data_IF_032507071726
#
_entry.id   IF_032507071726
#
_cell.length_a   1.000
_cell.length_b   1.000
_cell.length_c   1.000
_cell.angle_alpha   90.00
_cell.angle_beta   90.00
_cell.angle_gamma   90.00
#
_symmetry.space_group_name_H-M   'P 1'
#
loop_
_entity.id
_entity.type
_entity.pdbx_description
1 polymer ?
#
# COMPACT_ATOMS: atom_id res chain seq x y z
N UNK A 1 28.64 5.09 -20.77
CA UNK A 1 27.59 3.62 -19.92
C UNK A 1 26.31 3.62 -19.33
N UNK A 2 25.75 2.86 -19.40
CA UNK A 2 24.51 2.81 -19.15
C UNK A 2 24.33 3.08 -17.61
N UNK A 3 23.56 3.99 -17.40
CA UNK A 3 23.06 3.89 -16.04
C UNK A 3 22.32 2.59 -15.20
N UNK A 4 21.76 2.68 -14.18
CA UNK A 4 21.17 1.74 -13.30
C UNK A 4 19.84 2.03 -12.99
N UNK A 5 18.71 1.20 -13.28
CA UNK A 5 17.55 1.59 -12.55
C UNK A 5 16.92 0.48 -11.27
N UNK A 6 16.97 1.14 -9.70
CA UNK A 6 16.52 0.74 -9.16
C UNK A 6 15.38 0.36 -8.64
N UNK A 7 14.58 -0.85 -8.31
CA UNK A 7 13.10 -0.86 -8.28
C UNK A 7 13.18 -1.07 -6.35
N UNK A 8 12.32 -0.17 -6.15
CA UNK A 8 12.65 -0.37 -4.52
C UNK A 8 11.02 -0.17 -3.69
N UNK A 9 11.08 -0.89 -3.19
CA UNK A 9 9.73 -0.64 -2.16
C UNK A 9 9.81 0.08 -0.89
N UNK A 10 8.83 0.84 -0.77
CA UNK A 10 8.45 1.85 -0.23
C UNK A 10 8.23 1.55 1.55
N UNK A 11 7.80 0.35 1.50
CA UNK A 11 7.05 -0.45 2.93
C UNK A 11 5.86 0.36 2.40
N UNK A 12 4.80 0.11 3.97
CA UNK A 12 2.98 -0.05 3.72
C UNK A 12 2.69 1.08 3.96
N UNK A 13 3.39 2.39 4.28
CA UNK A 13 2.87 3.53 4.78
C UNK A 13 4.12 4.69 5.98
N UNK A 14 4.75 3.64 6.99
CA UNK A 14 5.76 4.37 7.49
C UNK A 14 6.76 4.27 6.91
N UNK A 15 7.45 5.87 7.05
CA UNK A 15 8.66 5.56 6.15
C UNK A 15 9.69 4.67 7.05
N UNK A 16 9.73 4.89 8.80
CA UNK A 16 11.08 4.15 9.02
C UNK A 16 10.94 2.57 8.48
N UNK A 17 9.80 1.95 7.78
CA UNK A 17 9.74 0.77 7.52
C UNK A 17 10.32 0.41 6.05
N UNK A 18 10.82 1.48 5.19
CA UNK A 18 12.12 1.19 4.24
C UNK A 18 13.38 0.81 4.69
N UNK A 19 13.96 0.09 3.76
CA UNK A 19 15.24 -1.02 4.01
C UNK A 19 16.58 -0.33 4.02
N UNK A 20 17.75 -0.28 4.91
CA UNK A 20 18.67 0.26 4.59
C UNK A 20 19.12 0.67 3.28
N UNK A 21 18.93 -0.84 2.52
CA UNK A 21 19.55 -0.25 0.82
C UNK A 21 18.45 0.05 0.22
N UNK A 22 17.14 -0.02 0.54
CA UNK A 22 16.04 1.15 -0.28
C UNK A 22 16.43 2.96 -0.16
N UNK A 23 16.98 3.46 1.42
CA UNK A 23 17.59 4.79 1.72
C UNK A 23 18.65 4.90 0.93
N UNK A 24 20.16 3.93 1.01
CA UNK A 24 21.30 4.19 0.20
C UNK A 24 20.82 4.52 -1.00
N UNK A 25 20.11 4.18 -1.83
CA UNK A 25 19.84 4.06 -3.34
C UNK A 25 19.51 5.28 -3.44
N UNK A 26 18.43 5.72 -2.54
CA UNK A 26 17.75 6.60 -2.46
C UNK A 26 18.96 8.20 -2.41
N UNK A 27 19.51 7.87 -1.34
CA UNK A 27 20.23 8.94 -1.12
C UNK A 27 21.16 9.33 -1.97
N UNK A 28 21.52 8.68 -3.35
CA UNK A 28 22.70 8.54 -4.61
C UNK A 28 22.06 8.38 -5.84
N UNK A 29 20.56 9.17 -6.21
CA UNK A 29 19.69 8.22 -6.78
C UNK A 29 19.45 9.88 -7.92
N UNK A 30 19.86 10.04 -9.08
CA UNK A 30 19.51 11.31 -10.15
C UNK A 30 18.04 11.64 -10.30
N UNK A 31 17.28 10.61 -10.41
CA UNK A 31 16.14 10.41 -10.89
C UNK A 31 14.91 10.01 -10.05
N UNK A 32 13.83 10.18 -8.85
CA UNK A 32 13.32 9.13 -8.47
C UNK A 32 11.79 9.27 -9.31
N UNK A 33 11.06 8.00 -9.62
CA UNK A 33 9.97 7.86 -10.18
C UNK A 33 9.13 7.24 -8.87
N UNK A 34 8.03 7.89 -8.81
CA UNK A 34 7.58 7.38 -7.21
C UNK A 34 5.95 7.64 -7.27
N UNK A 35 5.18 6.27 -6.93
CA UNK A 35 3.34 6.14 -7.39
C UNK A 35 3.30 7.17 -5.50
N UNK A 36 1.69 7.37 -5.56
CA UNK A 36 0.92 8.22 -4.53
C UNK A 36 1.22 7.04 -2.98
N UNK A 37 1.32 5.70 -3.41
CA UNK A 37 1.53 4.80 -2.55
C UNK A 37 2.89 5.02 -1.86
N UNK A 38 3.34 5.40 -2.06
CA UNK A 38 4.46 5.47 -1.74
C UNK A 38 5.18 6.73 -0.61
N UNK A 39 5.24 6.70 0.74
CA UNK A 39 5.24 8.09 1.70
C UNK A 39 6.24 9.05 1.23
N UNK A 40 5.37 10.16 0.86
CA UNK A 40 6.31 11.58 0.47
C UNK A 40 7.54 12.05 1.30
N UNK A 41 7.56 11.45 2.74
CA UNK A 41 8.53 11.91 3.32
C UNK A 41 9.95 10.93 3.05
N UNK A 42 9.45 10.09 2.29
CA UNK A 42 10.95 9.19 1.57
C UNK A 42 11.91 10.05 0.35
N UNK A 43 10.75 11.05 0.05
CA UNK A 43 11.05 11.63 -1.45
C UNK A 43 12.68 12.68 -0.62
N UNK A 44 12.41 13.17 0.14
CA UNK A 44 13.19 14.22 1.18
C UNK A 44 14.96 13.21 1.45
N UNK A 45 14.79 11.71 1.30
CA UNK A 45 16.02 11.13 1.21
C UNK A 45 17.13 11.50 -0.03
N UNK A 46 16.16 11.25 -1.51
CA UNK A 46 16.90 12.02 -2.46
C UNK A 46 17.73 13.13 -2.60
N UNK A 47 18.33 13.59 -3.48
CA UNK A 47 19.40 14.52 -3.27
C UNK A 47 18.46 15.54 -3.71
N UNK A 48 18.51 17.31 -3.75
CA UNK A 48 17.71 18.03 -3.73
C UNK A 48 18.04 18.22 -5.13
N UNK A 49 18.99 18.10 -5.83
CA UNK A 49 18.52 18.31 -7.95
C UNK A 49 18.49 17.16 -8.28
N UNK A 50 17.69 15.57 -7.36
CA UNK A 50 17.44 14.77 -8.15
C UNK A 50 15.88 15.23 -9.04
N UNK A 51 15.97 14.66 -9.72
CA UNK A 51 14.39 14.64 -10.80
C UNK A 51 13.38 13.77 -10.12
N UNK A 52 11.89 14.47 -10.01
CA UNK A 52 11.08 14.13 -8.97
C UNK A 52 9.72 13.54 -10.13
N UNK A 53 9.69 12.68 -10.78
CA UNK A 53 8.44 12.51 -11.93
C UNK A 53 7.46 11.03 -10.74
N UNK A 54 6.43 12.01 -10.56
CA UNK A 54 5.03 11.39 -9.90
C UNK A 54 4.59 10.69 -10.81
N UNK A 55 4.47 9.42 -11.15
CA UNK A 55 3.76 8.11 -11.56
C UNK A 55 2.17 8.15 -11.49
N UNK A 56 1.93 8.56 -9.89
CA UNK A 56 0.38 8.46 -9.48
C UNK A 56 -0.39 9.41 -9.88
N UNK A 57 -1.62 9.36 -9.53
CA UNK A 57 -3.26 10.26 -10.26
C UNK A 57 -3.03 11.90 -9.28
N UNK A 58 -2.77 12.80 -9.67
CA UNK A 58 -2.72 13.98 -9.26
C UNK A 58 -4.17 14.72 -9.46
N UNK A 59 -4.46 15.54 -8.69
CA UNK A 59 -5.74 16.63 -9.18
C UNK A 59 -4.95 17.45 -10.33
N UNK A 60 -6.09 17.25 -11.24
CA UNK A 60 -6.04 17.65 -12.73
C UNK A 60 -4.64 17.03 -14.34
N UNK A 61 -4.37 15.81 -13.29
CA UNK A 61 -3.26 15.29 -14.38
C UNK A 61 -3.64 13.70 -14.20
N UNK A 62 -3.97 12.75 -14.93
CA UNK A 62 -3.82 11.36 -15.37
C UNK A 62 -2.68 10.89 -14.91
N UNK A 63 -2.92 10.07 -14.52
CA UNK A 63 -1.93 8.70 -14.05
C UNK A 63 -0.53 8.37 -15.06
N UNK A 64 0.16 8.18 -15.31
CA UNK A 64 0.82 7.33 -16.29
C UNK A 64 0.66 6.20 -16.67
N UNK A 65 0.71 5.70 -17.67
CA UNK A 65 0.00 4.26 -17.89
C UNK A 65 1.83 3.41 -17.73
N UNK A 66 1.41 2.19 -17.90
CA UNK A 66 2.65 1.20 -17.29
C UNK A 66 3.54 1.42 -18.29
N UNK A 67 2.85 1.93 -19.59
CA UNK A 67 4.01 1.35 -21.16
C UNK A 67 4.98 3.07 -20.60
N UNK A 68 3.97 4.35 -20.01
CA UNK A 68 4.68 5.20 -19.92
C UNK A 68 5.94 5.31 -18.80
N UNK A 69 5.47 4.80 -17.48
CA UNK A 69 6.45 4.68 -16.75
C UNK A 69 7.66 3.77 -17.17
N UNK A 70 7.42 2.92 -17.79
CA UNK A 70 8.47 1.67 -18.80
C UNK A 70 9.22 2.67 -19.61
N UNK A 71 8.87 3.60 -20.30
CA UNK A 71 9.44 4.32 -21.37
C UNK A 71 9.90 5.21 -20.20
N UNK A 72 9.79 5.86 -19.12
CA UNK A 72 10.81 7.19 -18.30
C UNK A 72 11.59 6.01 -17.55
N UNK A 73 11.73 5.11 -17.23
CA UNK A 73 12.89 4.22 -16.56
C UNK A 73 13.49 3.59 -17.73
N UNK A 74 13.10 2.64 -18.82
CA UNK A 74 14.29 3.21 -19.54
C UNK A 74 15.20 4.35 -20.42
N UNK A 75 14.77 5.37 -20.79
CA UNK A 75 15.11 6.39 -21.06
C UNK A 75 16.05 7.18 -20.29
N UNK A 76 15.74 7.35 -19.29
CA UNK A 76 16.54 7.69 -18.25
C UNK A 76 18.09 6.70 -17.83
N UNK A 77 17.76 5.46 -18.00
CA UNK A 77 18.94 4.53 -17.61
C UNK A 77 19.73 4.52 -18.87
N UNK A 78 19.31 4.70 -19.32
CA UNK A 78 19.89 4.64 -20.93
C UNK A 78 20.83 5.88 -21.36
N UNK A 79 20.15 6.90 -20.39
CA UNK A 79 20.87 8.39 -20.60
C UNK A 79 22.16 8.48 -19.51
N UNK A 80 22.59 7.05 -18.71
CA UNK A 80 23.62 7.21 -17.72
C UNK A 80 23.13 7.18 -16.39
N UNK A 81 22.13 7.54 -16.02
CA UNK A 81 21.49 7.83 -14.53
C UNK A 81 21.02 7.03 -13.84
N UNK A 82 21.62 7.41 -12.45
CA UNK A 82 21.00 6.13 -11.34
C UNK A 82 19.21 6.58 -11.22
N UNK A 83 18.67 5.49 -11.53
CA UNK A 83 17.59 5.92 -11.50
C UNK A 83 16.87 5.10 -9.60
N UNK A 84 15.48 5.51 -9.27
CA UNK A 84 14.75 5.16 -8.34
C UNK A 84 13.40 5.20 -8.42
N UNK A 85 13.00 3.79 -8.77
CA UNK A 85 11.38 3.26 -9.09
C UNK A 85 10.96 3.27 -7.69
N UNK A 86 10.46 4.26 -6.94
CA UNK A 86 9.93 4.25 -5.27
C UNK A 86 8.80 3.90 -5.57
N UNK A 87 7.95 2.38 -5.19
CA UNK A 87 7.03 1.44 -5.39
C UNK A 87 6.53 1.30 -3.71
N UNK A 88 4.88 1.77 -3.39
CA UNK A 88 4.53 1.29 -2.05
C UNK A 88 4.49 -0.16 -1.68
N UNK A 89 4.45 -1.01 -0.73
CA UNK A 89 4.87 -2.01 -0.34
C UNK A 89 6.24 -2.63 -0.78
N UNK A 90 6.12 -3.49 -1.83
CA UNK A 90 7.22 -4.54 -2.04
C UNK A 90 6.84 -4.36 -3.84
N UNK A 91 8.24 -4.01 -4.58
CA UNK A 91 8.14 -4.23 -5.95
C UNK A 91 7.03 -5.38 -6.55
N UNK A 92 7.29 -6.21 -6.27
CA UNK A 92 7.23 -7.94 -6.60
C UNK A 92 5.78 -8.66 -6.23
N UNK A 93 5.20 -7.73 -5.26
CA UNK A 93 4.05 -8.17 -4.43
C UNK A 93 2.85 -7.34 -4.93
N UNK A 94 1.95 -7.64 -6.00
CA UNK A 94 1.01 -6.92 -6.52
C UNK A 94 1.27 -5.76 -7.22
N UNK A 95 3.00 -4.99 -7.16
CA UNK A 95 3.34 -3.89 -7.37
C UNK A 95 3.57 -3.55 -8.74
N UNK A 96 3.46 -4.69 -10.03
CA UNK A 96 3.76 -4.44 -11.34
C UNK A 96 5.45 -4.18 -11.94
N UNK A 97 6.33 -4.44 -10.29
CA UNK A 97 7.52 -4.14 -10.79
C UNK A 97 7.94 -5.61 -11.80
N UNK A 98 7.50 -7.02 -11.58
CA UNK A 98 7.88 -7.62 -13.06
C UNK A 98 7.71 -7.00 -14.30
N UNK A 99 7.01 -6.13 -15.01
CA UNK A 99 6.46 -6.08 -15.64
C UNK A 99 7.44 -4.37 -16.16
N UNK A 100 8.02 -3.92 -14.69
CA UNK A 100 9.24 -2.68 -15.04
C UNK A 100 10.49 -3.53 -15.28
N UNK A 101 10.72 -4.48 -14.84
CA UNK A 101 12.15 -5.32 -14.80
C UNK A 101 11.96 -5.77 -16.10
N UNK A 102 10.94 -6.38 -16.73
CA UNK A 102 11.01 -6.93 -18.17
C UNK A 102 11.54 -6.20 -18.94
N UNK A 103 10.69 -4.91 -18.90
CA UNK A 103 11.44 -3.39 -19.68
C UNK A 103 12.71 -3.17 -19.85
N UNK A 104 13.42 -2.74 -18.74
CA UNK A 104 14.64 -2.59 -18.72
C UNK A 104 15.25 -4.03 -19.18
N UNK A 105 15.41 -5.29 -18.72
CA UNK A 105 16.00 -6.27 -19.12
C UNK A 105 15.90 -6.25 -20.93
N UNK A 106 14.73 -6.32 -21.18
CA UNK A 106 14.52 -6.15 -23.08
C UNK A 106 15.25 -4.99 -23.45
N UNK A 107 15.00 -3.69 -23.01
CA UNK A 107 15.96 -2.48 -23.45
C UNK A 107 17.46 -2.78 -22.58
N UNK A 108 17.60 -3.81 -22.34
CA UNK A 108 19.16 -3.74 -22.15
C UNK A 108 19.63 -3.07 -21.03
N UNK A 109 18.92 -2.49 -20.20
CA UNK A 109 18.89 -1.23 -19.00
C UNK A 109 19.29 -2.51 -17.48
N UNK A 110 20.93 -2.14 -16.96
CA UNK A 110 21.20 -3.10 -15.67
C UNK A 110 20.06 -2.39 -14.51
N UNK A 111 19.85 -2.98 -13.64
CA UNK A 111 18.43 -2.86 -12.39
C UNK A 111 19.19 -3.70 -11.43
N UNK A 112 18.22 -3.30 -10.44
CA UNK A 112 18.31 -4.02 -9.12
C UNK A 112 16.88 -3.94 -8.48
N UNK A 113 16.33 -5.21 -7.82
CA UNK A 113 15.75 -5.09 -6.94
C UNK A 113 15.67 -5.06 -5.83
N UNK A 114 15.22 -4.50 -5.04
CA UNK A 114 15.49 -3.70 -3.75
C UNK A 114 13.96 -4.14 -2.85
N UNK A 115 13.76 -5.33 -1.98
CA UNK A 115 12.30 -5.53 -1.60
C UNK A 115 12.19 -4.19 -0.62
N UNK A 116 10.83 -4.19 -0.43
CA UNK A 116 10.32 -3.44 0.69
C UNK A 116 9.30 -4.78 1.91
N UNK A 117 8.46 -3.84 2.84
CA UNK A 117 7.94 -4.38 3.58
C UNK A 117 6.63 -4.50 2.98
N UNK A 118 6.27 -5.56 2.67
CA UNK A 118 4.94 -5.33 2.05
C UNK A 118 3.39 -5.31 2.93
N UNK A 119 2.10 -4.40 2.08
CA UNK A 119 1.38 -4.46 3.04
C UNK A 119 0.23 -6.19 3.32
N UNK A 120 0.99 -7.09 2.98
CA UNK A 120 0.14 -8.38 3.28
C UNK A 120 0.85 -9.16 4.47
N UNK A 121 1.86 -8.32 4.86
CA UNK A 121 2.44 -8.74 6.36
C UNK A 121 2.14 -7.55 7.46
N UNK A 122 2.71 -6.38 6.99
CA UNK A 122 2.75 -5.29 7.85
C UNK A 122 1.07 -4.84 8.35
N UNK A 123 0.28 -4.86 7.40
CA UNK A 123 -1.66 -4.67 7.89
C UNK A 123 -1.70 -5.31 9.00
N UNK A 124 -1.58 -6.46 8.70
CA UNK A 124 -1.98 -7.56 9.37
C UNK A 124 -1.22 -7.41 10.94
N UNK A 125 -0.27 -7.23 11.02
CA UNK A 125 1.16 -7.37 12.29
C UNK A 125 0.99 -5.70 13.12
N UNK A 126 0.41 -4.85 12.10
CA UNK A 126 -0.07 -3.79 12.80
C UNK A 126 -1.36 -3.54 13.47
N UNK A 127 -2.60 -3.98 13.22
CA UNK A 127 -3.82 -4.57 13.45
C UNK A 127 -3.38 -5.49 14.62
N UNK A 128 -2.35 -5.46 15.15
CA UNK A 128 -2.14 -7.23 16.27
C UNK A 128 -2.47 -8.40 15.77
N UNK A 129 -2.34 -8.57 14.41
CA UNK A 129 -2.62 -9.84 13.85
C UNK A 129 -1.76 -11.17 13.43
N UNK A 130 -1.44 -11.99 13.81
CA UNK A 130 0.20 -12.46 13.15
C UNK A 130 -0.79 -13.74 12.13
N UNK A 131 -0.09 -13.42 11.28
CA UNK A 131 -0.40 -14.00 10.14
C UNK A 131 -0.24 -15.43 9.97
N UNK A 132 0.42 -16.00 10.98
CA UNK A 132 0.99 -17.39 11.51
C UNK A 132 0.81 -17.20 12.77
N UNK A 133 -0.22 -18.44 13.11
CA UNK A 133 0.42 -18.65 14.83
C UNK A 133 0.41 -20.61 15.34
N UNK A 134 1.35 -20.61 15.58
CA UNK A 134 1.29 -22.27 16.18
C UNK A 134 0.18 -22.43 17.24
N UNK A 135 -0.87 -23.39 16.56
CA UNK A 135 -1.73 -24.26 16.30
C UNK A 135 -2.93 -23.41 16.37
N UNK A 136 -2.87 -22.27 15.67
CA UNK A 136 -4.22 -21.46 15.07
C UNK A 136 -4.10 -21.35 13.26
N UNK A 137 -2.78 -21.29 12.92
CA UNK A 137 -2.54 -20.82 11.17
C UNK A 137 -1.27 -21.32 11.17
N UNK A 138 -1.34 -22.61 10.18
CA UNK A 138 0.12 -22.75 9.97
C UNK A 138 0.39 -22.50 8.54
N UNK A 139 -0.45 -21.73 7.78
CA UNK A 139 -0.48 -21.27 6.21
C UNK A 139 -1.09 -19.96 6.04
N UNK A 140 -0.63 -19.33 5.29
CA UNK A 140 -1.25 -17.98 4.93
C UNK A 140 -1.21 -17.92 3.60
N UNK A 141 -1.90 -17.30 2.67
CA UNK A 141 -2.11 -17.08 1.32
C UNK A 141 -2.27 -15.70 1.04
N UNK A 142 -2.15 -14.75 0.03
CA UNK A 142 -2.22 -13.60 -0.28
C UNK A 142 -2.40 -13.28 -1.56
N UNK A 143 -3.69 -12.90 -1.56
CA UNK A 143 -4.67 -12.73 -2.78
C UNK A 143 -4.89 -11.43 -3.16
N UNK A 144 -4.96 -11.14 -4.21
CA UNK A 144 -5.15 -9.47 -4.64
C UNK A 144 -7.28 -10.04 -4.79
N UNK A 145 -7.70 -8.64 -4.51
CA UNK A 145 -9.33 -8.96 -4.50
C UNK A 145 -9.52 -8.40 -5.59
N UNK A 146 -8.68 -7.66 -6.65
CA UNK A 146 -9.15 -7.38 -7.82
C UNK A 146 -8.33 -7.81 -9.29
N UNK A 147 -8.42 -8.66 -10.43
CA UNK A 147 -7.64 -8.80 -11.39
C UNK A 147 -7.07 -7.45 -12.55
N UNK A 148 -6.48 -7.56 -13.11
CA UNK A 148 -6.34 -6.82 -14.53
C UNK A 148 -7.44 -6.27 -14.71
N UNK A 149 -7.64 -4.68 -15.14
CA UNK A 149 -8.76 -4.23 -15.53
C UNK A 149 -9.96 -4.35 -14.71
N UNK A 150 -9.68 -4.53 -13.43
CA UNK A 150 -10.74 -4.42 -12.41
C UNK A 150 -11.63 -5.45 -12.16
N UNK A 151 -11.65 -6.66 -12.69
CA UNK A 151 -12.37 -8.11 -12.77
C UNK A 151 -12.17 -8.60 -11.39
N UNK A 152 -12.81 -8.89 -10.97
CA UNK A 152 -12.88 -9.76 -9.77
C UNK A 152 -12.38 -10.93 -9.49
N UNK A 153 -11.25 -11.27 -8.53
CA UNK A 153 -10.44 -12.37 -8.07
C UNK A 153 -11.51 -13.25 -8.18
N UNK A 154 -11.45 -15.06 -9.19
CA UNK A 154 -11.71 -16.25 -8.51
C UNK A 154 -11.63 -16.56 -6.76
N UNK A 155 -12.00 -16.37 -6.14
CA UNK A 155 -11.73 -16.30 -4.18
C UNK A 155 -12.19 -18.01 -4.23
N UNK A 156 -13.08 -19.00 -5.22
CA UNK A 156 -13.10 -19.96 -4.92
C UNK A 156 -12.21 -20.82 -4.93
N UNK A 157 -10.95 -20.80 -6.05
CA UNK A 157 -9.46 -22.28 -5.58
C UNK A 157 -8.96 -21.76 -4.67
N UNK A 158 -8.84 -20.02 -4.31
CA UNK A 158 -7.94 -19.78 -2.82
C UNK A 158 -8.54 -19.69 -1.62
N UNK A 159 -10.38 -19.95 -1.60
CA UNK A 159 -10.59 -20.33 -0.02
C UNK A 159 -10.38 -20.98 1.30
N UNK A 160 -10.27 -22.34 0.09
CA UNK A 160 -9.56 -23.22 0.91
C UNK A 160 -8.09 -23.58 1.22
N UNK A 161 -7.17 -22.73 0.35
CA UNK A 161 -5.82 -22.76 0.17
C UNK A 161 -5.14 -22.21 1.71
N UNK A 162 -5.36 -21.83 2.58
CA UNK A 162 -4.75 -21.30 3.82
C UNK A 162 -5.49 -21.11 4.79
N UNK A 163 -4.87 -21.79 6.36
CA UNK A 163 -5.57 -20.97 7.10
C UNK A 163 -6.48 -19.68 7.18
N UNK A 164 -5.01 -18.74 6.87
CA UNK A 164 -5.14 -17.82 6.88
C UNK A 164 -5.32 -16.91 5.43
N UNK A 165 -6.03 -15.63 4.94
CA UNK A 165 -5.91 -15.06 3.63
C UNK A 165 -5.80 -13.48 4.10
N UNK A 166 -5.29 -13.35 3.08
CA UNK A 166 -4.48 -11.47 3.04
C UNK A 166 -4.65 -10.87 1.75
N UNK A 167 -6.09 -10.18 1.36
CA UNK A 167 -6.45 -10.02 0.07
C UNK A 167 -5.99 -8.48 0.56
N UNK A 168 -5.35 -8.21 -0.62
CA UNK A 168 -4.97 -6.60 -1.27
C UNK A 168 -6.16 -6.17 -2.04
N UNK A 169 -6.37 -5.07 -2.22
CA UNK A 169 -7.29 -4.05 -2.82
C UNK A 169 -8.58 -4.31 -2.34
N UNK A 170 -8.89 -4.66 -1.33
CA UNK A 170 -10.11 -5.28 -1.15
C UNK A 170 -11.23 -3.93 -0.80
N UNK A 171 -10.41 -2.71 -0.65
CA UNK A 171 -11.56 -1.55 -0.22
C UNK A 171 -12.67 -0.86 -0.76
N UNK A 172 -12.83 -1.07 -2.23
CA UNK A 172 -14.33 -0.61 -2.70
C UNK A 172 -14.95 -1.54 -2.95
N UNK A 173 -14.84 -3.44 -2.46
CA UNK A 173 -15.12 -4.24 -2.96
C UNK A 173 -15.84 -5.25 -1.97
N UNK A 174 -15.07 -5.04 -0.33
CA UNK A 174 -15.16 -5.70 0.89
C UNK A 174 -16.29 -6.12 0.79
N UNK A 175 -17.55 -6.11 1.06
CA UNK A 175 -18.82 -6.83 1.06
C UNK A 175 -18.37 -7.92 -0.05
N UNK A 176 -18.37 -7.69 -1.49
CA UNK A 176 -18.90 -9.00 -2.13
C UNK A 176 -17.51 -9.73 -2.08
N UNK A 177 -16.77 -9.13 -1.48
CA UNK A 177 -14.75 -10.19 -1.62
C UNK A 177 -15.72 -11.26 0.21
N UNK A 178 -16.03 -10.54 1.01
CA UNK A 178 -16.17 -11.32 2.10
C UNK A 178 -17.71 -12.65 1.36
N UNK A 179 -18.98 -11.82 0.55
CA UNK A 179 -19.56 -12.46 0.60
C UNK A 179 -18.92 -13.62 -0.72
N UNK A 180 -18.30 -13.79 -1.07
CA UNK A 180 -17.55 -14.64 -2.46
C UNK A 180 -16.85 -15.98 -1.33
N UNK A 181 -15.95 -15.12 -0.33
CA UNK A 181 -15.51 -16.47 0.25
C UNK A 181 -16.31 -17.42 0.86
N UNK A 182 -17.51 -16.39 2.00
CA UNK A 182 -18.68 -17.34 2.23
C UNK A 182 -18.74 -18.52 1.34
N UNK A 183 -19.20 -18.12 -0.18
CA UNK A 183 -20.26 -19.09 -0.81
C UNK A 183 -18.72 -20.03 -1.44
N UNK A 184 -17.41 -19.44 -1.19
CA UNK A 184 -16.61 -20.55 -2.02
C UNK A 184 -16.12 -21.38 -0.31
N UNK A 185 -16.99 -21.29 0.72
CA UNK A 185 -16.96 -22.33 1.41
C UNK A 185 -16.10 -22.01 3.03
N UNK A 186 -15.86 -21.03 3.41
CA UNK A 186 -15.41 -20.27 4.67
C UNK A 186 -16.58 -19.57 5.67
N UNK A 187 -16.16 -20.72 7.14
CA UNK A 187 -17.12 -20.21 7.57
C UNK A 187 -17.48 -18.81 7.93
N UNK A 188 -19.48 -18.59 7.94
CA UNK A 188 -19.43 -16.98 8.03
C UNK A 188 -19.58 -16.38 9.34
N UNK A 189 -18.95 -17.31 10.33
CA UNK A 189 -18.53 -17.01 11.90
C UNK A 189 -16.97 -16.89 12.04
N UNK A 190 -16.27 -17.05 10.58
CA UNK A 190 -14.73 -17.09 10.52
C UNK A 190 -14.22 -15.04 10.96
N UNK A 191 -13.07 -15.15 12.05
CA UNK A 191 -12.61 -13.74 12.42
C UNK A 191 -12.50 -13.34 11.00
N UNK A 192 -12.54 -12.35 10.69
CA UNK A 192 -12.22 -10.71 9.44
C UNK A 192 -11.47 -9.79 9.96
N UNK A 193 -10.60 -8.89 9.48
CA UNK A 193 -10.73 -7.55 9.92
C UNK A 193 -10.18 -6.83 8.72
N UNK A 194 -10.65 -5.33 8.78
CA UNK A 194 -10.49 -4.72 7.41
C UNK A 194 -8.96 -3.83 8.42
N UNK A 195 -7.66 -3.94 7.36
CA UNK A 195 -6.97 -2.57 7.97
C UNK A 195 -6.44 -1.37 6.64
N UNK A 196 -7.14 -0.37 7.58
CA UNK A 196 -7.00 0.97 6.33
C UNK A 196 -6.01 1.65 6.46
N UNK A 197 -5.52 2.33 5.79
CA UNK A 197 -3.74 2.80 6.11
C UNK A 197 -2.84 2.56 6.68
N UNK A 198 -2.63 1.16 6.59
CA UNK A 198 -1.69 0.32 7.67
C UNK A 198 -0.98 1.41 7.94
N UNK A 199 -0.32 1.34 9.24
CA UNK A 199 1.59 1.88 9.73
C UNK A 199 1.17 3.15 9.49
N UNK A 200 0.03 4.01 9.04
CA UNK A 200 0.03 5.20 9.22
C UNK A 200 -0.92 6.37 10.31
N UNK A 201 -0.49 7.35 11.02
CA UNK A 201 -1.24 8.21 11.55
C UNK A 201 -2.78 8.01 11.17
N UNK A 202 -3.31 7.36 9.89
CA UNK A 202 -4.88 7.28 9.61
C UNK A 202 -5.09 5.76 9.51
N UNK A 203 -4.14 5.14 9.99
CA UNK A 203 -4.71 3.76 9.98
C UNK A 203 -5.76 3.60 10.67
N UNK A 204 -7.17 2.60 10.15
CA UNK A 204 -8.14 2.14 10.74
C UNK A 204 -8.20 0.76 10.99
N UNK A 205 -9.29 0.39 11.66
CA UNK A 205 -8.67 -1.01 11.96
C UNK A 205 -10.26 -1.25 12.37
N UNK A 206 -11.10 -2.17 11.68
CA UNK A 206 -12.46 -2.78 11.81
C UNK A 206 -12.61 -4.13 11.91
N UNK A 207 -12.85 -4.84 12.73
CA UNK A 207 -12.90 -6.50 13.04
C UNK A 207 -14.34 -6.83 13.46
N UNK A 208 -14.39 -8.42 13.08
CA UNK A 208 -15.73 -8.85 13.44
C UNK A 208 -15.44 -10.37 12.62
N UNK A 209 -16.41 -10.68 11.93
CA UNK A 209 -16.78 -11.68 11.36
C UNK A 209 -16.87 -11.72 9.96
N UNK A 210 -16.55 -12.74 8.96
CA UNK A 210 -16.69 -12.45 7.70
C UNK A 210 -18.36 -11.75 7.11
N UNK A 211 -19.32 -12.58 7.94
CA UNK A 211 -20.55 -12.79 7.55
C UNK A 211 -21.12 -11.22 8.08
N UNK A 212 -20.30 -10.68 9.35
CA UNK A 212 -20.87 -8.94 10.02
C UNK A 212 -20.48 -8.09 8.61
N UNK A 213 -19.06 -8.27 8.44
CA UNK A 213 -18.45 -7.41 7.32
C UNK A 213 -19.19 -7.37 5.87
N UNK A 214 -19.92 -8.74 5.39
CA UNK A 214 -20.58 -8.67 4.41
C UNK A 214 -21.58 -7.78 4.37
N UNK A 215 -22.34 -7.87 5.54
CA UNK A 215 -23.97 -7.46 5.41
C UNK A 215 -23.46 -5.84 6.55
N UNK A 216 -21.97 -5.39 6.49
CA UNK A 216 -21.86 -4.25 7.27
C UNK A 216 -22.25 -3.08 5.92
N UNK A 217 -22.31 -1.32 6.07
CA UNK A 217 -21.93 -0.78 5.62
C UNK A 217 -20.99 0.03 5.76
N UNK A 218 -19.79 -0.34 5.97
CA UNK A 218 -18.69 0.06 6.83
C UNK A 218 -18.04 0.73 5.35
N UNK A 219 -17.87 2.09 5.51
CA UNK A 219 -16.96 2.18 4.24
C UNK A 219 -15.58 2.23 4.38
N UNK A 220 -14.93 1.88 3.45
CA UNK A 220 -13.14 1.97 4.35
C UNK A 220 -12.57 2.55 3.28
N UNK A 221 -11.59 3.33 3.11
CA UNK A 221 -10.98 4.16 2.27
C UNK A 221 -9.12 3.30 1.99
N UNK A 222 -9.21 2.99 -0.04
CA UNK A 222 -8.24 2.96 0.15
C UNK A 222 -6.99 3.91 0.40
N UNK A 223 -5.99 2.79 0.33
CA UNK A 223 -5.65 1.50 0.55
C UNK A 223 -6.30 1.09 1.50
N UNK A 224 -6.53 -0.08 1.83
CA UNK A 224 -7.16 -1.25 2.66
C UNK A 224 -7.23 -2.64 2.42
N UNK A 225 -6.49 -3.50 3.28
CA UNK A 225 -6.16 -5.15 3.45
C UNK A 225 -7.38 -5.91 4.34
N UNK A 226 -7.92 -6.63 3.62
CA UNK A 226 -8.66 -7.64 4.36
C UNK A 226 -7.80 -9.31 4.82
N UNK A 227 -7.96 -9.54 6.27
CA UNK A 227 -7.30 -10.80 6.58
C UNK A 227 -8.70 -11.02 7.34
N UNK A 228 -8.62 -12.52 7.09
CA UNK A 228 -9.79 -13.62 7.35
C UNK A 228 -8.93 -14.68 8.10
N UNK A 229 -9.03 -15.68 9.07
CA UNK A 229 -8.87 -16.73 9.60
C UNK A 229 -8.57 -16.59 11.13
N UNK A 230 -8.53 -17.78 11.66
CA UNK A 230 -8.35 -18.47 13.15
C UNK A 230 -7.34 -17.24 14.01
N UNK A 231 -6.54 -16.33 13.69
CA UNK A 231 -5.57 -15.67 14.35
C UNK A 231 -5.81 -14.25 14.21
N UNK A 232 -7.13 -13.80 13.31
CA UNK A 232 -7.63 -12.88 13.70
C UNK A 232 -8.19 -12.53 15.28
N UNK A 233 -8.43 -13.55 15.09
CA UNK A 233 -9.09 -13.26 16.92
C UNK A 233 -8.30 -12.90 18.22
N UNK A 234 -6.77 -12.92 17.56
CA UNK A 234 -5.65 -12.23 17.99
C UNK A 234 -5.58 -10.99 18.40
N UNK A 235 -6.61 -9.78 17.57
CA UNK A 235 -6.28 -8.60 17.15
C UNK A 235 -5.97 -7.80 18.44
N UNK A 236 -7.54 -7.64 19.32
CA UNK A 236 -7.62 -7.47 20.51
C UNK A 236 -6.78 -7.30 21.88
N UNK A 237 -6.09 -8.55 21.37
CA UNK A 237 -5.24 -9.46 22.65
C UNK A 237 -3.70 -8.41 22.37
N UNK A 238 -3.47 -8.08 21.11
CA UNK A 238 -1.79 -7.99 20.43
C UNK A 238 -2.03 -6.49 19.80
N UNK A 239 -3.02 -6.06 20.08
CA UNK A 239 -3.03 -4.40 19.75
C UNK A 239 -1.83 -3.56 20.52
N UNK A 240 -0.82 -3.09 19.62
CA UNK A 240 0.31 -2.75 20.39
C UNK A 240 0.31 -1.12 19.26
N UNK A 241 -0.18 -1.10 17.85
CA UNK A 241 0.01 0.33 17.22
C UNK A 241 -1.11 1.21 17.59
N UNK A 242 -1.03 2.55 18.17
CA UNK A 242 -2.06 3.25 18.25
C UNK A 242 -1.71 4.28 17.68
N UNK A 243 -2.64 4.86 16.49
CA UNK A 243 -2.62 5.52 15.69
C UNK A 243 -2.26 7.32 16.18
N UNK A 244 -0.94 8.26 16.13
CA UNK A 244 -1.36 9.25 16.69
C UNK A 244 -2.90 10.17 16.48
N UNK A 245 -2.89 10.36 17.32
CA UNK A 245 -4.46 11.51 17.14
C UNK A 245 -4.08 12.49 16.41
N UNK A 246 -5.44 12.86 14.92
CA UNK A 246 -4.96 13.61 14.29
C UNK A 246 -4.98 15.29 15.22
N UNK A 247 -3.94 15.74 14.93
CA UNK A 247 -3.29 16.98 15.38
C UNK A 247 -4.18 18.03 14.97
N UNK A 248 -5.53 18.25 15.68
CA UNK A 248 -6.26 19.37 15.63
C UNK A 248 -6.13 20.91 14.73
N UNK A 249 -5.92 20.89 13.75
CA UNK A 249 -5.47 21.98 12.66
C UNK A 249 -5.99 23.14 13.55
N UNK A 250 -5.07 24.04 14.10
CA UNK A 250 -4.95 25.27 14.66
C UNK A 250 -5.61 26.42 13.15
N UNK A 251 -6.94 25.81 13.30
CA UNK A 251 -7.72 27.22 12.49
C UNK A 251 -7.66 28.50 12.81
N UNK A 252 -6.70 29.29 12.30
CA UNK A 252 -6.42 30.30 12.74
C UNK A 252 -7.95 31.36 12.33
N UNK A 253 -8.60 31.59 13.65
CA UNK A 253 -9.90 32.06 13.31
C UNK A 253 -9.22 33.64 13.09
N UNK A 254 -9.83 33.99 11.59
CA UNK A 254 -9.26 35.18 11.09
C UNK A 254 -10.50 36.17 11.88
N UNK A 255 -10.40 37.32 12.66
CA UNK A 255 -11.11 37.95 13.42
C UNK A 255 -11.68 38.92 12.35
N UNK A 256 -13.32 38.78 12.18
CA UNK A 256 -13.84 39.81 11.67
C UNK A 256 -13.61 41.29 12.18
N UNK A 257 -12.96 41.77 12.17
CA UNK A 257 -13.34 43.51 12.86
C UNK A 257 -14.46 43.85 12.41
N UNK A 258 -15.40 43.79 13.37
CA UNK A 258 -16.73 44.34 12.89
C UNK A 258 -16.08 46.00 13.13
N UNK A 259 -15.99 47.22 12.31
CA UNK A 259 -16.03 48.39 12.29
C UNK A 259 -17.63 48.91 12.55
N UNK A 260 -17.74 49.24 14.28
CA UNK A 260 -18.80 50.34 14.59
C UNK A 260 -19.28 51.80 13.96
N UNK A 261 -19.22 52.27 13.01
CA UNK A 261 -19.51 53.83 12.61
C UNK A 261 -20.41 54.42 13.72
N UNK A 262 -19.87 55.16 14.40
CA UNK A 262 -20.90 55.83 15.28
C UNK A 262 -20.65 57.54 14.88
N UNK A 263 -21.63 58.02 14.04
CA UNK A 263 -21.99 59.15 13.54
C UNK A 263 -22.22 60.45 14.92
N UNK A 264 -21.45 61.27 15.17
CA UNK A 264 -22.31 62.60 15.15
C UNK A 264 -20.67 63.51 15.07
#
# INVERSE_FOLDING_TARGET
>A
MSGIVYLVGAGPGDPRLLTLRGAEVLQRTDVVVYDRLAPAALLDLAPRGAERVDAGKARGRVALSQEEINRVLVDRGRRGLTVVRLKGGDPFVFGRGGEEALALAGAGVPFEVVPGVSAAVAAPAYAGIPVTHRGLAASYAVISATLAGGAPADLARTAAAADTLVLLMAAERLREVCTQLIAAGRPPGEPAAVVASASTGAQRVVTGTLAELAASEVEVDPPATLVTGPSVALAGSLAWFAPAAPVAGTGTAVGENQVTGSAR
#
